data_IF_935611332423
#
_entry.id   IF_935611332423
#
_cell.length_a   1.000
_cell.length_b   1.000
_cell.length_c   1.000
_cell.angle_alpha   90.00
_cell.angle_beta   90.00
_cell.angle_gamma   90.00
#
_symmetry.space_group_name_H-M   'P 1'
#
loop_
_entity.id
_entity.type
_entity.pdbx_description
1 polymer ?
#
# COMPACT_ATOMS: atom_id res chain seq x y z
N UNK A 1 -5.05 15.25 -10.28
CA UNK A 1 -3.24 16.01 -9.82
C UNK A 1 -2.74 15.40 -9.12
N UNK A 2 -2.74 15.06 -8.14
CA UNK A 2 -2.18 14.41 -7.06
C UNK A 2 -1.99 12.63 -7.58
N UNK A 3 -2.97 11.72 -7.69
CA UNK A 3 -3.18 10.74 -8.39
C UNK A 3 -2.20 10.11 -9.45
N UNK A 4 -2.09 11.04 -10.27
CA UNK A 4 -1.13 11.11 -11.66
C UNK A 4 0.61 10.85 -10.96
N UNK A 5 0.60 11.80 -9.93
CA UNK A 5 2.28 11.48 -9.26
C UNK A 5 2.14 10.11 -8.28
N UNK A 6 1.05 9.68 -7.96
CA UNK A 6 1.07 8.70 -7.03
C UNK A 6 1.50 7.36 -8.10
N UNK A 7 0.65 7.05 -9.57
CA UNK A 7 1.16 6.61 -10.17
C UNK A 7 2.07 6.23 -11.20
N UNK A 8 3.20 7.26 -10.99
CA UNK A 8 4.78 7.41 -11.29
C UNK A 8 5.72 6.66 -10.45
N UNK A 9 5.30 6.61 -8.97
CA UNK A 9 5.59 5.83 -7.89
C UNK A 9 5.76 4.45 -8.18
N UNK A 10 7.79 4.24 -7.98
CA UNK A 10 7.62 2.79 -8.43
C UNK A 10 6.89 1.91 -6.88
N UNK A 11 6.73 2.61 -5.55
CA UNK A 11 6.30 1.70 -4.75
C UNK A 11 4.33 1.98 -4.92
N UNK A 12 4.02 2.44 -5.54
CA UNK A 12 2.58 2.42 -5.82
C UNK A 12 1.96 1.60 -6.98
N UNK A 13 1.32 0.42 -6.20
CA UNK A 13 1.02 -0.66 -6.78
C UNK A 13 -0.76 -0.42 -7.55
N UNK A 14 -1.27 0.66 -6.90
CA UNK A 14 -2.82 1.14 -7.19
C UNK A 14 -3.78 0.01 -6.65
N UNK A 15 -4.53 -0.16 -7.30
CA UNK A 15 -6.04 -1.25 -6.65
C UNK A 15 -5.89 -2.50 -6.92
N UNK A 16 -4.45 -2.82 -5.58
CA UNK A 16 -4.58 -4.38 -5.82
C UNK A 16 -5.15 -5.08 -4.44
N UNK A 17 -5.36 -5.85 -4.57
CA UNK A 17 -5.74 -7.18 -3.25
C UNK A 17 -4.77 -7.07 -2.64
N UNK A 18 -5.13 -7.41 -0.64
CA UNK A 18 -3.78 -7.70 0.35
C UNK A 18 -3.54 -9.22 -0.14
N UNK A 19 -3.94 -9.99 -0.43
CA UNK A 19 -2.89 -10.84 -1.16
C UNK A 19 -2.18 -11.07 -2.08
N UNK A 20 -2.56 -9.61 -2.95
CA UNK A 20 -1.28 -9.57 -4.04
C UNK A 20 -0.19 -9.25 -3.97
N UNK A 21 -0.52 -7.99 -2.78
CA UNK A 21 0.33 -7.30 -1.93
C UNK A 21 1.17 -7.79 -1.06
N UNK A 22 0.77 -9.26 -0.18
CA UNK A 22 1.49 -9.89 -0.21
C UNK A 22 2.66 -10.84 -0.29
N UNK A 23 2.58 -11.14 -1.92
CA UNK A 23 2.95 -12.20 -2.40
C UNK A 23 4.21 -11.11 -2.86
N UNK A 24 4.04 -10.06 -3.58
CA UNK A 24 5.20 -9.29 -3.70
C UNK A 24 6.13 -8.76 -3.05
N UNK A 25 6.46 -8.66 -1.69
CA UNK A 25 6.92 -8.67 -0.66
C UNK A 25 8.03 -9.53 -0.61
N UNK A 26 9.33 -10.19 -0.19
CA UNK A 26 9.77 -11.07 -0.21
C UNK A 26 11.07 -11.12 0.85
N UNK A 27 11.63 -10.04 1.14
CA UNK A 27 12.57 -9.52 2.25
C UNK A 27 11.79 -8.90 2.89
N UNK A 28 12.20 -8.89 4.21
CA UNK A 28 12.39 -7.79 5.17
C UNK A 28 12.54 -6.17 4.82
N UNK A 29 11.80 -5.75 5.30
CA UNK A 29 12.09 -4.07 4.43
C UNK A 29 11.51 -3.88 3.13
N UNK A 30 10.92 -4.59 2.59
CA UNK A 30 10.09 -4.97 1.58
C UNK A 30 8.92 -3.86 1.42
N UNK A 31 8.43 -2.92 1.31
CA UNK A 31 6.94 -2.36 1.52
C UNK A 31 6.63 -2.01 -0.16
N UNK A 32 5.36 -1.18 -0.54
CA UNK A 32 4.31 -0.67 -0.86
C UNK A 32 3.09 -0.50 -0.85
N UNK A 33 2.32 0.52 -1.43
CA UNK A 33 1.53 1.54 -0.99
C UNK A 33 0.57 0.59 -2.40
N UNK A 34 -0.78 0.47 -1.84
CA UNK A 34 -2.13 -0.30 -2.36
C UNK A 34 -2.83 1.07 -2.05
N UNK A 35 -4.04 1.16 -2.78
CA UNK A 35 -5.26 1.66 -2.33
C UNK A 35 -6.49 0.26 -1.97
N UNK A 36 -7.05 0.54 -1.18
CA UNK A 36 -8.11 -0.18 -0.93
C UNK A 36 -9.27 -0.42 -1.82
N UNK A 37 -9.18 -1.97 -2.35
CA UNK A 37 -10.63 -2.10 -3.02
C UNK A 37 -11.98 -2.09 -2.22
N UNK A 38 -11.87 -2.43 -1.25
CA UNK A 38 -13.03 -2.27 -0.24
C UNK A 38 -13.66 -0.73 -0.30
N UNK A 39 -12.58 0.13 0.53
CA UNK A 39 -13.09 1.25 0.92
C UNK A 39 -11.96 2.55 -0.51
N UNK A 40 -12.64 2.53 -1.50
CA UNK A 40 -12.23 3.70 -2.43
C UNK A 40 -11.84 5.05 -1.57
N UNK A 41 -10.12 5.51 -1.82
CA UNK A 41 -9.59 6.33 -1.51
C UNK A 41 -8.90 6.02 0.22
N UNK A 42 -9.06 5.17 0.46
CA UNK A 42 -8.07 4.54 1.53
C UNK A 42 -6.69 4.30 0.94
N UNK A 43 -5.64 4.37 1.78
CA UNK A 43 -4.41 3.99 0.73
C UNK A 43 -3.70 2.72 2.12
N UNK A 44 -2.84 2.10 1.50
CA UNK A 44 -2.67 1.05 2.85
C UNK A 44 -1.08 0.99 2.48
N UNK A 45 -0.85 1.02 3.23
CA UNK A 45 1.29 0.68 3.39
C UNK A 45 0.95 -0.97 3.89
N UNK A 46 1.82 -1.74 2.73
CA UNK A 46 2.08 -3.12 3.06
C UNK A 46 3.65 -3.28 2.94
N UNK A 47 3.91 -3.59 4.03
CA UNK A 47 5.12 -3.57 4.65
C UNK A 47 6.00 -5.52 4.76
N UNK A 48 7.10 -5.97 5.05
CA UNK A 48 7.59 -7.05 5.18
C UNK A 48 8.69 -6.86 6.50
N UNK A 49 8.02 -7.30 7.64
CA UNK A 49 9.03 -6.87 9.36
C UNK A 49 9.06 -8.45 9.74
N UNK A 50 10.11 -9.18 10.21
CA UNK A 50 10.14 -9.99 10.49
C UNK A 50 9.60 -11.41 10.16
N UNK A 51 9.81 -11.29 8.97
CA UNK A 51 9.12 -12.49 7.72
C UNK A 51 7.24 -12.57 8.06
N UNK A 52 6.38 -11.40 8.44
CA UNK A 52 5.33 -11.47 8.27
C UNK A 52 5.20 -9.57 7.30
N UNK A 53 4.01 -9.85 6.67
CA UNK A 53 3.60 -9.38 5.93
C UNK A 53 2.50 -7.99 7.10
N UNK A 54 2.63 -6.92 7.26
CA UNK A 54 1.87 -5.78 8.26
C UNK A 54 1.52 -4.93 7.25
N UNK A 55 0.47 -4.75 7.53
CA UNK A 55 -0.45 -3.76 6.70
C UNK A 55 -1.03 -2.32 7.40
N UNK A 56 -0.91 -1.20 7.01
CA UNK A 56 -1.13 -0.22 8.21
C UNK A 56 -1.87 0.93 6.96
N UNK A 57 -3.00 1.79 7.68
CA UNK A 57 -3.47 2.61 6.72
C UNK A 57 -2.98 3.69 7.32
N UNK A 58 -2.72 4.54 5.68
CA UNK A 58 -2.35 5.74 5.33
C UNK A 58 -3.79 6.93 5.81
N UNK A 59 -3.83 7.15 6.94
CA UNK A 59 -4.97 8.60 6.70
C UNK A 59 -3.87 9.19 7.00
N UNK A 60 -5.26 10.61 6.46
CA UNK A 60 -4.77 12.05 6.70
C UNK A 60 -4.85 12.50 7.84
N UNK A 61 -3.70 13.14 8.47
CA UNK A 61 -3.67 13.82 10.13
C UNK A 61 -5.13 14.84 10.09
N UNK A 62 -5.64 15.31 8.89
CA UNK A 62 -6.91 16.09 8.73
C UNK A 62 -8.41 15.20 8.76
N UNK A 63 -7.87 13.82 8.84
CA UNK A 63 -9.17 13.08 9.24
C UNK A 63 -10.51 13.15 7.82
N UNK A 64 -10.26 13.26 6.84
CA UNK A 64 -11.51 13.51 5.73
C UNK A 64 -11.62 11.79 5.39
#
# INVERSE_FOLDING_TARGET
>A
MEEEQLKQQSWYHGKISRKVAEKLLVMDGDFLVRESLTNPGQYVLTGMHNCQAKHLLLVDPEGV
#
